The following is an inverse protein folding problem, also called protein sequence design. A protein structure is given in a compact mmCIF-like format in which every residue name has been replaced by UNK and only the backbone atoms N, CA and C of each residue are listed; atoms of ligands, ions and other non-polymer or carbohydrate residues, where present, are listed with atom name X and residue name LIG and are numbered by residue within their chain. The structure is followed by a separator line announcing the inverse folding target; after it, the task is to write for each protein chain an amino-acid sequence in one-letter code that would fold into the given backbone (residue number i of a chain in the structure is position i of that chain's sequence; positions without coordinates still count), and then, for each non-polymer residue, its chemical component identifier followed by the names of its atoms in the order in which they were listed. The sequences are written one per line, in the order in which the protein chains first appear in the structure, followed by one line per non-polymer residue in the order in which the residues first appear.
data_IF_804650367022
#
_entry.id   IF_804650367022
#
_cell.length_a   1.000
_cell.length_b   1.000
_cell.length_c   1.000
_cell.angle_alpha   90.00
_cell.angle_beta   90.00
_cell.angle_gamma   90.00
#
_symmetry.space_group_name_H-M   'P 1'
#
loop_
_entity.id
_entity.type
_entity.pdbx_description
1 polymer ?
#
# COMPACT_ATOMS: atom_id res chain seq x y z
N UNK A 1 -13.86 -31.90 -14.34
CA UNK A 1 -13.79 -30.18 -13.99
C UNK A 1 -13.12 -29.46 -15.34
N UNK A 2 -13.99 -28.84 -15.89
CA UNK A 2 -13.24 -27.69 -16.86
C UNK A 2 -12.08 -27.21 -16.15
N UNK A 3 -12.02 -26.83 -14.83
CA UNK A 3 -11.08 -26.16 -14.32
C UNK A 3 -9.56 -26.63 -14.60
N UNK A 4 -9.43 -27.52 -14.67
CA UNK A 4 -8.10 -28.50 -15.01
C UNK A 4 -7.41 -27.78 -16.25
N UNK A 5 -8.84 -27.43 -17.49
CA UNK A 5 -7.92 -27.20 -18.80
C UNK A 5 -7.67 -25.40 -18.62
N UNK A 6 -8.88 -24.92 -17.88
CA UNK A 6 -8.89 -23.46 -17.67
C UNK A 6 -7.80 -23.05 -17.24
N UNK A 7 -6.95 -23.41 -15.90
CA UNK A 7 -5.94 -23.60 -15.67
C UNK A 7 -4.81 -23.50 -16.30
N UNK A 8 -4.77 -24.83 -17.01
CA UNK A 8 -3.48 -25.00 -17.97
C UNK A 8 -3.32 -23.73 -18.81
N UNK A 9 -4.26 -23.16 -19.59
CA UNK A 9 -4.53 -22.37 -20.42
C UNK A 9 -4.16 -20.74 -19.59
N UNK A 10 -4.37 -20.67 -18.44
CA UNK A 10 -4.15 -19.61 -18.08
C UNK A 10 -2.32 -19.13 -17.62
N UNK A 11 -2.08 -21.07 -17.03
CA UNK A 11 -0.70 -20.68 -16.91
C UNK A 11 0.23 -20.46 -18.10
N UNK A 12 -0.20 -21.40 -19.41
CA UNK A 12 0.40 -21.27 -20.41
C UNK A 12 0.56 -19.62 -21.30
N UNK A 13 -0.60 -19.24 -21.18
CA UNK A 13 -0.87 -17.64 -21.40
C UNK A 13 0.49 -17.07 -20.67
N UNK A 14 0.42 -16.48 -19.03
CA UNK A 14 0.52 -15.91 -17.88
C UNK A 14 2.56 -16.58 -18.39
N UNK A 15 3.29 -17.89 -18.77
CA UNK A 15 3.85 -18.24 -19.36
C UNK A 15 4.84 -17.23 -20.01
N UNK A 16 3.94 -16.93 -21.52
CA UNK A 16 4.24 -16.46 -22.78
C UNK A 16 4.00 -15.01 -22.75
N UNK A 17 3.54 -14.57 -21.58
CA UNK A 17 3.39 -12.72 -21.31
C UNK A 17 3.70 -12.73 -20.02
N UNK A 18 4.91 -12.64 -19.26
CA UNK A 18 5.44 -12.19 -18.03
C UNK A 18 5.33 -10.75 -17.15
N UNK A 19 4.76 -10.68 -16.60
CA UNK A 19 4.01 -9.21 -16.08
C UNK A 19 5.41 -8.41 -15.51
N UNK A 20 5.07 -7.09 -16.03
CA UNK A 20 5.96 -5.91 -15.54
C UNK A 20 6.45 -6.19 -14.22
N UNK A 21 7.66 -6.65 -13.65
CA UNK A 21 7.97 -6.22 -12.29
C UNK A 21 8.13 -4.75 -11.99
N UNK A 22 7.08 -4.00 -10.88
CA UNK A 22 7.39 -3.45 -10.03
C UNK A 22 8.55 -3.08 -8.91
N UNK A 23 8.79 -2.05 -8.81
CA UNK A 23 10.38 -1.83 -7.74
C UNK A 23 9.66 -0.98 -6.74
N UNK A 24 10.74 -0.79 -5.47
CA UNK A 24 10.09 -0.28 -4.60
C UNK A 24 10.32 1.37 -4.64
N UNK A 25 11.20 1.40 -6.10
CA UNK A 25 10.95 3.06 -6.02
C UNK A 25 9.82 3.05 -6.66
N UNK A 26 9.72 2.51 -8.03
CA UNK A 26 8.14 2.82 -8.57
C UNK A 26 6.85 3.37 -7.17
N UNK A 27 6.81 2.29 -5.87
CA UNK A 27 5.90 2.58 -4.74
C UNK A 27 6.17 3.20 -4.38
N UNK A 28 7.53 4.22 -4.14
CA UNK A 28 7.62 5.25 -3.84
C UNK A 28 7.17 6.63 -4.88
N UNK A 29 7.11 6.20 -5.95
CA UNK A 29 6.89 7.25 -7.29
C UNK A 29 5.10 7.73 -6.76
N UNK A 30 4.36 6.48 -6.29
CA UNK A 30 3.12 6.53 -6.32
C UNK A 30 3.10 7.63 -4.95
N UNK A 31 3.61 7.07 -4.04
CA UNK A 31 3.32 7.84 -2.81
C UNK A 31 3.33 9.03 -3.15
N UNK A 32 4.32 9.79 -3.70
CA UNK A 32 4.81 11.02 -3.82
C UNK A 32 3.31 11.45 -4.74
N UNK A 33 3.29 10.35 -5.93
CA UNK A 33 1.73 11.19 -6.39
C UNK A 33 0.45 11.51 -5.72
N UNK A 34 0.20 10.75 -4.69
CA UNK A 34 -1.01 10.57 -3.36
C UNK A 34 -0.72 12.07 -3.14
N UNK A 35 1.01 11.92 -2.60
CA UNK A 35 0.68 13.61 -1.86
C UNK A 35 0.70 14.65 -2.41
N UNK A 36 0.58 14.18 -3.45
CA UNK A 36 1.02 15.52 -4.47
C UNK A 36 -0.43 15.82 -4.75
N UNK A 37 -1.56 14.66 -4.62
CA UNK A 37 -2.96 15.04 -5.28
C UNK A 37 -3.86 15.02 -3.88
N UNK A 38 -3.67 14.65 -2.94
CA UNK A 38 -4.60 14.75 -1.86
C UNK A 38 -3.83 15.11 -0.92
N UNK A 39 -2.40 15.67 -0.78
CA UNK A 39 -2.00 16.22 0.41
C UNK A 39 -1.26 15.39 1.56
N UNK A 40 -0.30 15.53 2.11
CA UNK A 40 0.45 14.45 3.24
C UNK A 40 -0.49 13.59 4.53
N UNK A 41 -1.62 14.38 4.54
CA UNK A 41 -2.33 14.34 5.69
C UNK A 41 -3.37 13.33 5.62
N UNK A 42 -3.32 12.59 3.88
CA UNK A 42 -4.17 11.89 2.98
C UNK A 42 -3.66 10.38 3.02
N UNK A 43 -2.41 10.43 2.82
CA UNK A 43 -1.76 9.00 2.12
C UNK A 43 -0.91 7.99 3.07
N UNK A 44 -1.53 6.79 3.34
CA UNK A 44 -1.19 5.63 3.90
C UNK A 44 -0.78 4.60 3.44
N UNK A 45 -0.38 3.31 3.77
CA UNK A 45 0.04 2.00 3.61
C UNK A 45 -0.67 1.14 3.76
N UNK A 46 -0.69 0.43 2.59
CA UNK A 46 -1.76 -1.33 2.62
C UNK A 46 -1.57 -2.08 1.66
N UNK A 47 -0.12 -2.92 2.12
CA UNK A 47 0.43 -3.33 0.98
C UNK A 47 -0.06 -4.69 0.61
N UNK A 48 -1.43 -5.17 1.39
CA UNK A 48 -2.26 -6.62 0.81
C UNK A 48 -1.32 -7.10 0.64
N UNK A 49 -0.02 -7.67 1.51
CA UNK A 49 0.95 -9.07 2.29
C UNK A 49 0.56 -10.08 2.16
N UNK A 50 -0.08 -11.05 1.44
CA UNK A 50 -0.42 -12.39 1.75
C UNK A 50 -1.76 -12.87 0.97
N UNK A 51 -2.16 -11.20 0.21
CA UNK A 51 -3.02 -11.14 -0.43
C UNK A 51 -2.77 -11.41 -2.39
N UNK A 52 -1.75 -10.94 -2.38
CA UNK A 52 -1.12 -10.92 -3.97
C UNK A 52 -0.44 -11.73 -3.82
N UNK A 53 -0.50 -12.64 -5.53
CA UNK A 53 0.58 -13.15 -6.37
C UNK A 53 1.56 -12.81 -6.55
N UNK A 54 2.18 -11.83 -6.74
CA UNK A 54 3.28 -11.24 -7.11
C UNK A 54 3.90 -10.32 -6.16
N UNK A 55 4.97 -10.08 -5.23
CA UNK A 55 5.93 -9.08 -4.82
C UNK A 55 6.32 -8.28 -5.61
N UNK A 56 6.30 -6.97 -4.80
CA UNK A 56 7.51 -5.87 -5.77
C UNK A 56 8.52 -6.13 -5.06
N UNK A 57 10.06 -5.42 -6.30
CA UNK A 57 11.20 -6.10 -6.08
C UNK A 57 11.40 -4.90 -4.90
N UNK A 58 12.29 -5.40 -4.18
CA UNK A 58 12.52 -4.27 -2.74
C UNK A 58 11.90 -4.29 -1.69
N UNK A 59 10.43 -4.89 -1.63
CA UNK A 59 9.08 -4.92 -1.35
C UNK A 59 8.40 -6.08 -1.28
N UNK A 60 9.58 -7.07 -0.96
CA UNK A 60 9.18 -8.80 -0.69
C UNK A 60 8.60 -9.30 0.67
N UNK A 61 8.66 -8.53 1.44
CA UNK A 61 8.12 -8.79 2.66
C UNK A 61 7.63 -7.65 3.84
N UNK A 62 7.06 -7.99 4.84
CA UNK A 62 6.63 -6.97 6.10
C UNK A 62 8.36 -6.37 6.59
N UNK A 63 9.41 -7.30 6.54
CA UNK A 63 10.36 -6.90 6.65
C UNK A 63 11.07 -5.77 6.47
N UNK A 64 10.72 -5.79 4.99
CA UNK A 64 11.08 -4.44 4.11
C UNK A 64 10.98 -3.07 4.23
N UNK A 65 9.77 -2.98 5.10
CA UNK A 65 8.80 -1.42 5.25
C UNK A 65 10.36 -0.36 5.38
N UNK A 66 11.22 -0.78 6.01
CA UNK A 66 12.33 0.25 6.67
C UNK A 66 12.71 0.56 5.23
N UNK A 67 13.00 -0.33 3.90
CA UNK A 67 13.62 0.35 2.97
C UNK A 67 13.16 1.25 2.23
N UNK A 68 11.64 0.97 2.14
CA UNK A 68 10.71 2.26 1.65
C UNK A 68 10.62 3.24 2.40
N UNK A 69 10.58 3.52 3.65
CA UNK A 69 11.18 4.63 4.55
C UNK A 69 11.72 5.49 4.07
N UNK A 70 13.50 4.38 3.83
CA UNK A 70 14.97 5.10 3.55
C UNK A 70 14.77 5.71 2.44
N UNK A 71 14.11 5.05 1.01
CA UNK A 71 13.74 5.82 0.09
C UNK A 71 13.20 6.93 0.22
N UNK A 72 11.93 7.23 0.80
CA UNK A 72 11.10 8.67 1.34
C UNK A 72 12.52 9.37 1.85
N UNK A 73 12.87 9.10 2.93
CA UNK A 73 13.38 10.05 3.28
C UNK A 73 14.64 10.58 2.39
N UNK A 74 15.40 9.81 1.71
CA UNK A 74 16.34 10.00 0.79
C UNK A 74 15.67 11.10 -0.43
N UNK A 75 14.34 11.08 -0.65
CA UNK A 75 13.59 11.77 -1.26
C UNK A 75 13.07 12.93 -0.79
N UNK A 76 13.63 13.81 0.14
CA UNK A 76 13.28 14.54 1.26
C UNK A 76 12.22 14.79 1.65
N UNK A 77 11.53 13.59 2.16
CA UNK A 77 10.15 13.60 3.17
C UNK A 77 11.13 13.57 4.39
N UNK A 78 9.98 14.88 5.36
CA UNK A 78 10.67 15.14 7.18
C UNK A 78 9.82 13.79 7.79
N UNK A 79 10.51 13.50 8.95
CA UNK A 79 10.33 12.95 9.78
C UNK A 79 8.88 12.76 10.74
N UNK A 80 8.37 13.97 9.82
CA UNK A 80 6.85 14.46 10.17
C UNK A 80 6.12 13.65 9.32
N UNK A 81 6.35 14.15 8.09
CA UNK A 81 5.70 13.58 6.85
C UNK A 81 5.81 11.96 6.86
N UNK A 82 7.08 11.24 7.03
CA UNK A 82 7.38 9.41 7.56
C UNK A 82 6.15 9.53 8.74
N UNK A 83 6.35 9.78 9.43
CA UNK A 83 5.17 9.48 10.97
C UNK A 83 4.02 9.35 10.73
N UNK A 84 3.37 10.28 9.78
CA UNK A 84 2.29 10.44 9.55
C UNK A 84 1.80 9.33 8.50
N UNK A 85 2.63 9.03 7.41
CA UNK A 85 2.81 7.97 6.36
C UNK A 85 2.40 6.56 7.20
N UNK A 86 3.51 6.43 8.50
CA UNK A 86 3.86 5.36 9.35
C UNK A 86 2.10 4.74 10.16
N UNK A 87 1.63 5.71 9.97
CA UNK A 87 0.17 5.34 10.87
C UNK A 87 -0.34 6.57 11.29
N UNK A 88 0.01 7.64 11.56
CA UNK A 88 -0.92 8.94 12.18
C UNK A 88 -2.02 9.64 11.48
N UNK A 89 -1.47 9.58 10.04
CA UNK A 89 -3.11 9.67 9.59
C UNK A 89 -4.18 8.37 9.31
N UNK A 90 -3.24 7.50 9.05
CA UNK A 90 -4.47 6.19 9.53
C UNK A 90 -5.31 6.24 11.48
N UNK A 91 -4.76 6.61 12.47
CA UNK A 91 -5.26 6.91 13.73
C UNK A 91 -5.74 7.90 13.86
N UNK A 92 -5.52 9.16 12.89
CA UNK A 92 -6.55 10.46 12.93
C UNK A 92 -7.92 10.35 12.82
N UNK A 93 -8.48 9.70 11.43
CA UNK A 93 -9.34 9.03 10.69
C UNK A 93 -9.66 8.09 11.68
N UNK A 94 -9.26 6.69 11.98
CA UNK A 94 -10.12 5.94 12.87
C UNK A 94 -10.83 6.57 14.30
N UNK A 95 -9.85 7.56 14.78
CA UNK A 95 -10.58 8.59 16.23
C UNK A 95 -11.66 9.20 15.84
N UNK A 96 -11.51 9.79 14.38
CA UNK A 96 -12.71 10.76 13.47
C UNK A 96 -13.57 9.44 13.64
N UNK A 97 -13.71 8.59 13.03
CA UNK A 97 -14.60 7.44 13.04
C UNK A 97 -15.59 6.96 14.25
N UNK A 98 -14.23 6.58 15.16
CA UNK A 98 -14.92 6.61 16.53
C UNK A 98 -15.91 7.21 17.11
N UNK A 99 -15.57 8.34 17.05
CA UNK A 99 -15.80 9.82 17.44
C UNK A 99 -17.79 9.65 16.90
N UNK A 100 -17.66 9.99 15.69
CA UNK A 100 -18.63 9.85 15.09
C UNK A 100 -19.65 8.72 15.06
N UNK A 101 -18.88 7.18 15.62
CA UNK A 101 -20.30 6.09 16.16
C UNK A 101 -20.28 6.76 17.49
N UNK A 102 -19.74 6.85 18.56
CA UNK A 102 -20.24 7.42 19.83
C UNK A 102 -21.13 8.18 20.07
N UNK A 103 -21.43 8.90 18.88
CA UNK A 103 -22.41 10.24 19.04
C UNK A 103 -23.74 9.61 18.35
N UNK A 104 -23.79 9.17 17.25
CA UNK A 104 -24.76 8.26 16.50
C UNK A 104 -25.30 7.05 17.66
N UNK A 105 -24.82 6.83 18.51
CA UNK A 105 -25.05 5.45 19.56
C UNK A 105 -25.81 6.23 20.79
N UNK A 106 -25.16 7.97 20.53
CA UNK A 106 -26.16 8.29 22.10
C UNK A 106 -27.42 8.85 21.30
N UNK A 107 -27.89 8.97 20.20
CA UNK A 107 -28.61 9.64 19.70
C UNK A 107 -29.92 8.76 18.65
N UNK A 108 -29.93 7.20 19.33
CA UNK A 108 -30.33 6.37 19.36
C UNK A 108 -30.91 5.77 20.63
#
# INVERSE_FOLDING_TARGET
SDTAAITREINQWRKSHPEPRATLSQVADQIEYVRKVAGVDHVGIGSDFDGITEVVQGLEDVSTFPALFAELARRGWSDADLRKLAGENFLRVFAEAEAVAKRLQRER
#
